data_IF_458611275680
#
_entry.id   IF_458611275680
#
_cell.length_a   1.000
_cell.length_b   1.000
_cell.length_c   1.000
_cell.angle_alpha   90.00
_cell.angle_beta   90.00
_cell.angle_gamma   90.00
#
_symmetry.space_group_name_H-M   'P 1'
#
loop_
_entity.id
_entity.type
_entity.pdbx_description
1 polymer ?
#
# COMPACT_ATOMS: atom_id res chain seq x y z
N UNK A 1 -0.76 -6.38 -1.61
CA UNK A 1 -0.93 -4.59 -0.90
C UNK A 1 0.50 -3.82 -1.27
N UNK A 2 0.78 -2.58 -1.35
CA UNK A 2 2.48 -2.50 -1.85
C UNK A 2 3.07 -2.86 -0.40
N UNK A 3 4.23 -2.49 -1.05
CA UNK A 3 5.33 -2.63 0.50
C UNK A 3 5.75 -1.51 0.76
N UNK A 4 6.01 -1.13 2.16
CA UNK A 4 6.77 0.33 2.29
C UNK A 4 8.08 -0.67 2.45
N UNK A 5 9.02 0.32 1.68
CA UNK A 5 10.42 0.15 1.52
C UNK A 5 11.61 1.55 1.44
N UNK A 6 12.27 1.08 1.59
CA UNK A 6 13.18 2.44 1.67
C UNK A 6 14.26 2.30 0.37
N UNK A 7 13.69 3.29 -0.45
CA UNK A 7 14.37 2.99 -1.88
C UNK A 7 15.84 4.39 -1.88
N UNK A 8 17.04 3.90 -2.47
CA UNK A 8 18.36 4.51 -2.86
C UNK A 8 18.57 4.45 -4.22
N UNK A 9 18.14 6.15 -4.66
CA UNK A 9 18.66 6.34 -6.14
C UNK A 9 20.24 6.24 -6.20
N UNK A 10 20.93 6.21 -7.88
CA UNK A 10 22.00 6.05 -7.76
C UNK A 10 22.86 7.21 -7.57
N UNK A 11 22.01 8.21 -7.29
CA UNK A 11 23.06 9.51 -6.82
C UNK A 11 22.94 9.81 -5.43
N UNK A 12 22.46 8.91 -4.79
CA UNK A 12 22.66 8.29 -2.78
C UNK A 12 21.54 8.99 -2.35
N UNK A 13 20.65 9.59 -3.56
CA UNK A 13 18.95 10.02 -2.44
C UNK A 13 18.52 8.83 -1.82
N UNK A 14 17.49 9.21 -0.94
CA UNK A 14 16.95 7.72 -0.03
C UNK A 14 15.57 8.50 0.32
N UNK A 15 14.68 7.29 -0.15
CA UNK A 15 13.08 7.86 -0.54
C UNK A 15 12.69 6.64 0.58
N UNK A 16 11.90 6.99 1.98
CA UNK A 16 10.86 6.07 2.39
C UNK A 16 9.16 5.95 1.45
N UNK A 17 9.15 5.05 0.86
CA UNK A 17 8.07 5.17 0.47
C UNK A 17 7.07 3.65 0.42
N UNK A 18 5.72 3.80 -0.14
CA UNK A 18 5.16 2.82 -0.66
C UNK A 18 5.43 2.46 -2.20
N UNK A 19 5.63 1.04 -2.50
CA UNK A 19 6.38 -0.04 -3.62
C UNK A 19 4.85 -0.24 -4.15
N UNK A 20 4.10 -0.05 -4.92
CA UNK A 20 2.94 -1.23 -5.03
C UNK A 20 3.22 -2.74 -5.62
N UNK A 21 2.42 -3.34 -5.32
CA UNK A 21 2.97 -4.94 -5.60
C UNK A 21 3.46 -5.62 -6.73
N UNK A 22 2.86 -4.68 -7.97
CA UNK A 22 3.20 -4.78 -9.43
C UNK A 22 4.49 -4.12 -9.76
N UNK A 23 5.01 -3.20 -8.77
CA UNK A 23 6.51 -2.48 -9.26
C UNK A 23 7.30 -3.75 -8.39
N UNK A 24 6.86 -3.96 -7.18
CA UNK A 24 8.17 -4.48 -6.35
C UNK A 24 8.71 -5.39 -6.57
N UNK A 25 8.26 -6.35 -7.48
CA UNK A 25 9.14 -7.88 -8.15
C UNK A 25 9.97 -7.16 -9.00
N UNK A 26 9.79 -6.60 -10.09
CA UNK A 26 10.68 -5.96 -10.70
C UNK A 26 11.50 -5.13 -10.42
N UNK A 27 11.40 -4.73 -9.81
CA UNK A 27 12.26 -3.53 -8.42
C UNK A 27 13.19 -3.96 -7.93
N UNK A 28 13.08 -5.45 -7.21
CA UNK A 28 13.37 -6.30 -5.94
C UNK A 28 14.76 -6.54 -7.20
N UNK A 29 14.27 -7.55 -7.59
CA UNK A 29 15.40 -8.07 -9.11
C UNK A 29 16.14 -7.23 -9.56
N UNK A 30 15.77 -5.82 -10.07
CA UNK A 30 16.70 -4.94 -10.25
C UNK A 30 17.95 -4.61 -9.37
N UNK A 31 17.56 -4.70 -8.08
CA UNK A 31 18.25 -3.92 -7.40
C UNK A 31 18.94 -5.18 -6.18
N UNK A 32 18.80 -6.24 -6.99
CA UNK A 32 19.70 -7.03 -6.63
C UNK A 32 19.26 -8.42 -5.43
N UNK A 33 17.83 -8.26 -5.53
CA UNK A 33 17.07 -9.67 -5.06
C UNK A 33 16.82 -10.32 -5.75
N UNK A 34 17.15 -11.53 -5.93
CA UNK A 34 16.74 -12.08 -7.63
C UNK A 34 15.84 -12.63 -7.33
N UNK A 35 15.42 -13.48 -5.71
CA UNK A 35 14.46 -14.38 -5.18
C UNK A 35 13.08 -13.42 -4.87
N UNK A 36 13.23 -12.28 -5.12
CA UNK A 36 11.97 -10.95 -5.10
C UNK A 36 11.62 -11.38 -3.83
N UNK A 37 10.08 -10.76 -3.46
CA UNK A 37 9.60 -10.54 -2.80
C UNK A 37 9.47 -12.03 -1.63
N UNK A 38 10.64 -12.48 -1.05
CA UNK A 38 10.33 -13.59 -0.40
C UNK A 38 9.75 -13.11 1.23
N UNK A 39 8.38 -14.75 1.17
CA UNK A 39 8.32 -14.78 2.85
C UNK A 39 9.49 -14.70 4.13
N UNK A 40 10.05 -13.83 4.68
CA UNK A 40 11.26 -14.14 6.09
C UNK A 40 10.43 -15.48 6.94
N UNK A 41 10.71 -15.64 7.75
CA UNK A 41 10.97 -16.69 8.69
C UNK A 41 9.41 -16.75 9.73
N UNK A 42 8.55 -15.04 9.62
CA UNK A 42 7.52 -14.61 10.24
C UNK A 42 6.23 -15.75 9.01
N UNK A 43 6.75 -15.98 8.00
CA UNK A 43 5.68 -16.16 6.95
C UNK A 43 5.11 -15.17 6.13
N UNK A 44 5.60 -13.61 6.41
CA UNK A 44 4.90 -12.68 5.82
C UNK A 44 6.38 -12.34 4.71
N UNK A 45 6.03 -11.25 3.81
CA UNK A 45 6.93 -10.52 3.27
C UNK A 45 7.80 -9.60 3.76
N UNK A 46 8.79 -9.33 4.17
CA UNK A 46 9.90 -8.45 4.75
C UNK A 46 9.86 -6.92 4.70
N UNK A 47 8.89 -6.74 3.80
CA UNK A 47 8.45 -5.06 3.67
C UNK A 47 6.97 -5.12 4.24
N UNK A 48 6.62 -4.29 5.20
CA UNK A 48 5.20 -3.78 5.64
C UNK A 48 4.38 -3.93 4.81
N UNK A 49 3.21 -4.52 4.67
CA UNK A 49 2.40 -3.59 3.97
C UNK A 49 1.55 -2.88 3.99
N UNK A 50 1.22 -1.75 3.33
CA UNK A 50 0.36 -0.06 3.43
C UNK A 50 -0.97 -0.47 3.55
N UNK A 51 -1.76 -0.15 4.32
CA UNK A 51 -3.02 -0.06 4.79
C UNK A 51 -3.78 1.43 4.00
N UNK A 52 -2.86 2.18 3.42
CA UNK A 52 -3.35 3.06 3.40
C UNK A 52 -4.53 4.80 4.69
N UNK A 53 -3.45 4.22 5.83
CA UNK A 53 -3.61 4.97 6.96
C UNK A 53 -2.57 6.12 7.06
N UNK A 54 -2.87 6.51 6.54
CA UNK A 54 -1.31 7.88 6.98
C UNK A 54 -2.13 9.00 8.10
N UNK A 55 -0.64 9.26 9.13
CA UNK A 55 -0.79 9.94 9.95
C UNK A 55 0.25 11.57 9.53
N UNK A 56 -0.39 12.39 9.29
CA UNK A 56 0.50 13.57 8.96
C UNK A 56 0.76 14.12 9.96
N UNK A 57 1.86 15.37 10.23
CA UNK A 57 2.00 16.29 11.14
C UNK A 57 1.45 17.51 10.47
N UNK A 58 0.56 18.29 10.82
CA UNK A 58 -0.23 19.34 10.24
C UNK A 58 0.55 20.05 9.83
N UNK A 59 1.50 20.85 10.40
CA UNK A 59 2.21 22.15 10.15
C UNK A 59 2.98 21.90 9.08
N UNK A 60 3.80 20.58 8.97
CA UNK A 60 4.75 19.91 8.05
C UNK A 60 3.86 19.75 6.43
N UNK A 61 2.56 19.43 6.51
CA UNK A 61 1.42 18.88 5.43
C UNK A 61 0.83 20.25 5.01
N UNK A 62 0.89 21.28 5.95
CA UNK A 62 0.28 22.29 5.06
C UNK A 62 0.75 22.83 4.44
N UNK A 63 2.46 23.28 5.07
CA UNK A 63 3.86 23.89 4.00
C UNK A 63 3.79 23.44 2.82
N UNK A 64 3.65 21.73 2.76
CA UNK A 64 3.86 21.31 1.62
C UNK A 64 2.77 21.30 0.70
N UNK A 65 1.29 21.41 1.36
CA UNK A 65 0.71 21.80 0.47
C UNK A 65 0.13 22.98 0.33
N UNK A 66 0.78 24.40 0.35
CA UNK A 66 1.14 25.38 -0.20
C UNK A 66 1.80 25.47 -1.16
N UNK A 67 3.10 24.72 -1.00
CA UNK A 67 3.93 24.88 -1.78
C UNK A 67 3.84 24.09 -3.10
N UNK A 68 2.95 22.83 -3.00
CA UNK A 68 2.93 21.80 -4.30
C UNK A 68 1.43 22.27 -4.61
N UNK A 69 0.23 23.18 -3.85
CA UNK A 69 -0.90 23.38 -4.12
C UNK A 69 -1.70 22.05 -4.22
N UNK A 70 -1.26 21.03 -3.88
CA UNK A 70 -2.15 19.35 -3.55
C UNK A 70 -1.57 18.83 -5.10
N UNK A 71 -0.55 19.08 -5.38
CA UNK A 71 0.20 18.19 -6.92
C UNK A 71 0.83 17.36 -6.13
N UNK A 72 0.77 16.29 -6.67
CA UNK A 72 1.00 14.92 -6.15
C UNK A 72 1.17 13.77 -7.67
N UNK A 73 2.36 13.60 -7.64
CA UNK A 73 3.09 12.93 -8.60
C UNK A 73 2.45 12.27 -9.49
N UNK A 74 1.82 11.96 -10.48
CA UNK A 74 1.14 11.31 -11.73
C UNK A 74 1.75 10.29 -12.32
N UNK A 75 0.50 9.74 -12.64
CA UNK A 75 1.20 8.30 -13.59
C UNK A 75 0.37 7.90 -14.69
N UNK A 76 0.31 6.78 -15.22
CA UNK A 76 -0.67 6.22 -16.06
C UNK A 76 -0.52 4.64 -16.06
N UNK A 77 -1.77 3.71 -15.97
CA UNK A 77 -1.74 2.44 -15.89
C UNK A 77 -2.14 1.50 -17.06
N UNK A 78 -1.90 1.78 -18.43
CA UNK A 78 -2.92 1.10 -19.21
C UNK A 78 -3.28 0.20 -19.53
N UNK A 79 -4.45 -0.49 -19.70
CA UNK A 79 -4.72 -2.07 -19.84
C UNK A 79 -4.83 -2.19 -21.49
N UNK A 80 -3.97 -3.02 -21.75
CA UNK A 80 -3.66 -3.05 -23.88
C UNK A 80 -4.24 -4.54 -23.68
N UNK A 81 -4.71 -4.25 -25.05
CA UNK A 81 -5.68 -5.70 -25.89
C UNK A 81 -5.35 -6.52 -25.70
N UNK A 82 -3.61 -6.73 -25.82
CA UNK A 82 -2.38 -7.94 -25.63
C UNK A 82 -1.29 -7.65 -24.90
N UNK A 83 -0.18 -8.16 -25.71
CA UNK A 83 0.80 -8.47 -25.46
C UNK A 83 1.73 -7.49 -26.39
N UNK A 84 1.56 -7.13 -27.24
CA UNK A 84 1.96 -5.92 -28.32
C UNK A 84 2.11 -4.86 -27.49
N UNK A 85 1.27 -4.31 -26.86
CA UNK A 85 0.76 -2.52 -26.23
C UNK A 85 0.76 -1.87 -27.11
N UNK A 86 0.03 -1.99 -28.52
CA UNK A 86 0.12 -0.85 -29.21
C UNK A 86 -1.04 -0.31 -29.10
N UNK A 87 -2.74 -1.17 -28.76
CA UNK A 87 -3.76 -0.63 -28.44
C UNK A 87 -4.55 -0.94 -27.35
N UNK A 88 -5.19 0.36 -26.52
CA UNK A 88 -5.90 0.18 -25.21
C UNK A 88 -7.00 -0.79 -25.27
N UNK A 89 -7.42 -1.76 -24.47
CA UNK A 89 -8.63 -2.68 -24.04
C UNK A 89 -9.46 -1.50 -23.83
N UNK A 90 -9.30 -0.24 -23.05
CA UNK A 90 -10.29 0.73 -22.59
C UNK A 90 -9.23 1.94 -22.40
N UNK A 91 -9.92 3.36 -22.55
CA UNK A 91 -9.51 4.77 -22.12
C UNK A 91 -9.16 4.60 -20.86
N UNK A 92 -7.49 5.32 -21.20
CA UNK A 92 -6.55 5.53 -20.10
C UNK A 92 -6.39 6.67 -19.21
N UNK A 93 -6.27 7.15 -18.47
CA UNK A 93 -6.02 8.34 -17.71
C UNK A 93 -4.91 8.44 -16.60
N UNK A 94 -4.75 9.98 -16.71
CA UNK A 94 -3.80 10.43 -15.36
C UNK A 94 -4.51 9.74 -14.29
N UNK A 95 -3.24 9.07 -13.14
CA UNK A 95 -3.73 8.95 -11.93
C UNK A 95 -2.55 9.02 -11.09
N UNK A 96 -3.09 9.71 -9.32
CA UNK A 96 -2.14 9.78 -8.64
C UNK A 96 -2.42 9.30 -7.69
N UNK A 97 -1.48 8.69 -6.35
CA UNK A 97 -1.72 8.21 -5.09
C UNK A 97 -1.47 9.21 -4.02
N UNK A 98 -2.66 9.02 -3.20
CA UNK A 98 -2.43 10.22 -2.05
C UNK A 98 -0.66 9.94 -0.78
N UNK A 99 -0.92 8.26 -0.95
CA UNK A 99 0.20 7.89 -0.39
C UNK A 99 1.49 8.18 -1.31
N UNK A 100 1.88 8.83 -1.90
CA UNK A 100 2.83 9.18 -2.95
C UNK A 100 3.27 10.36 -2.69
N UNK A 101 2.77 11.23 -1.60
CA UNK A 101 3.16 12.71 -0.94
C UNK A 101 4.44 12.54 -0.48
N UNK A 102 5.52 11.17 0.66
CA UNK A 102 6.55 11.37 0.32
C UNK A 102 7.56 11.88 -0.63
N UNK A 103 6.98 11.60 -2.43
CA UNK A 103 7.93 12.02 -3.47
C UNK A 103 7.89 13.73 -3.29
N UNK A 104 7.19 14.27 -2.69
CA UNK A 104 7.30 15.78 -2.39
C UNK A 104 8.00 16.47 -1.15
N UNK A 105 8.37 15.46 -0.48
CA UNK A 105 8.72 16.29 0.95
C UNK A 105 10.48 15.89 0.40
N UNK A 106 11.30 16.90 1.48
CA UNK A 106 12.39 17.07 1.26
C UNK A 106 13.15 15.53 1.98
N UNK A 107 14.49 15.24 1.36
CA UNK A 107 15.30 14.64 2.10
C UNK A 107 15.51 14.46 3.46
N UNK A 108 15.03 15.89 4.07
CA UNK A 108 15.43 15.84 5.66
C UNK A 108 14.14 15.48 6.42
N UNK A 109 12.90 15.43 5.57
CA UNK A 109 11.58 14.79 6.31
C UNK A 109 11.33 13.28 6.57
N UNK A 110 11.19 13.57 7.93
CA UNK A 110 11.39 12.40 8.62
C UNK A 110 9.92 11.14 8.22
N UNK A 111 10.10 10.41 7.98
CA UNK A 111 9.23 9.09 7.11
C UNK A 111 9.09 7.89 7.56
N UNK A 112 8.00 7.60 8.55
CA UNK A 112 8.68 6.05 9.33
C UNK A 112 7.24 5.21 8.36
N UNK A 113 6.63 3.95 9.42
CA UNK A 113 5.46 3.54 9.59
C UNK A 113 5.87 3.01 10.80
N UNK A 114 4.37 2.04 11.36
CA UNK A 114 3.79 1.95 12.36
C UNK A 114 3.09 0.18 12.27
N UNK A 115 3.55 -0.47 12.16
CA UNK A 115 3.45 -2.19 12.05
C UNK A 115 2.78 -2.17 13.33
N UNK A 116 1.04 -2.73 13.27
CA UNK A 116 0.26 -2.92 14.29
C UNK A 116 -0.21 -4.17 13.58
N UNK A 117 -1.26 -5.07 14.62
CA UNK A 117 -1.23 -6.67 14.49
C UNK A 117 -2.87 -6.46 13.68
N UNK A 118 -2.93 -6.82 12.40
CA UNK A 118 -3.77 -7.14 11.24
C UNK A 118 -5.41 -6.94 11.98
N UNK A 119 -5.77 -7.62 12.76
CA UNK A 119 -7.29 -8.20 13.46
C UNK A 119 -7.40 -6.73 13.80
N UNK A 120 -6.71 -5.95 14.25
CA UNK A 120 -6.88 -4.55 14.56
C UNK A 120 -7.39 -3.39 14.04
N UNK A 121 -6.16 -3.56 13.02
CA UNK A 121 -5.90 -2.00 12.01
C UNK A 121 -6.38 -2.35 10.39
N UNK A 122 -6.92 -3.47 10.60
CA UNK A 122 -7.34 -3.97 9.08
C UNK A 122 -8.46 -4.94 8.76
N UNK A 123 -9.60 -4.33 8.38
CA UNK A 123 -10.93 -4.84 8.15
C UNK A 123 -11.63 -4.04 6.62
N UNK A 124 -10.92 -3.92 5.50
CA UNK A 124 -11.77 -3.77 4.39
C UNK A 124 -12.88 -4.40 3.88
N UNK A 125 -13.60 -3.47 3.16
CA UNK A 125 -14.55 -4.33 2.49
C UNK A 125 -14.49 -3.50 0.82
N UNK A 126 -13.80 -4.86 0.37
CA UNK A 126 -13.65 -4.63 -1.42
C UNK A 126 -14.03 -5.54 -2.37
N UNK A 127 -14.26 -6.64 -1.64
CA UNK A 127 -14.90 -7.72 -2.68
C UNK A 127 -16.13 -7.66 -2.42
N UNK A 128 -17.02 -8.31 -3.97
CA UNK A 128 -17.91 -8.76 -3.61
C UNK A 128 -17.80 -10.18 -3.18
N UNK A 129 -19.11 -10.61 -3.23
CA UNK A 129 -18.94 -12.64 -2.40
C UNK A 129 -18.13 -13.39 -4.03
N UNK A 130 -18.96 -13.08 -5.14
CA UNK A 130 -18.09 -13.91 -6.22
C UNK A 130 -16.84 -14.10 -6.15
N UNK A 131 -16.10 -12.69 -6.13
CA UNK A 131 -15.04 -12.42 -6.79
C UNK A 131 -14.03 -13.06 -5.49
N UNK A 132 -14.77 -12.83 -4.05
CA UNK A 132 -14.24 -13.49 -2.81
C UNK A 132 -14.20 -14.69 -2.86
N UNK A 133 -14.70 -15.68 -2.96
CA UNK A 133 -14.82 -16.44 -3.31
C UNK A 133 -13.80 -17.33 -4.78
N UNK A 134 -13.32 -16.65 -5.09
CA UNK A 134 -12.03 -16.86 -5.79
C UNK A 134 -10.75 -16.58 -5.32
N UNK A 135 -10.64 -16.05 -3.91
CA UNK A 135 -9.21 -15.28 -3.47
C UNK A 135 -8.86 -17.18 -3.06
N UNK A 136 -7.28 -16.92 -3.58
CA UNK A 136 -6.66 -18.83 -2.65
C UNK A 136 -6.86 -18.86 -1.17
N UNK A 137 -6.94 -20.54 -1.01
CA UNK A 137 -7.05 -20.38 0.44
C UNK A 137 -5.98 -19.88 1.51
N UNK A 138 -5.85 -19.20 2.57
CA UNK A 138 -4.80 -18.71 3.04
C UNK A 138 -5.20 -17.08 2.84
N UNK A 139 -5.58 -16.64 2.04
CA UNK A 139 -6.08 -15.01 1.30
C UNK A 139 -7.16 -14.51 2.26
N UNK A 140 -7.16 -13.31 2.68
CA UNK A 140 -8.05 -12.87 2.51
C UNK A 140 -9.38 -12.49 1.98
N UNK A 141 -10.30 -13.18 2.55
CA UNK A 141 -11.32 -12.87 1.22
C UNK A 141 -12.17 -10.97 1.64
N UNK A 142 -11.84 -10.47 2.30
CA UNK A 142 -11.95 -8.68 2.87
C UNK A 142 -13.41 -8.32 2.06
N UNK A 143 -14.95 -9.10 2.67
CA UNK A 143 -15.99 -8.93 1.96
C UNK A 143 -16.36 -8.59 3.05
N UNK A 144 -17.88 -8.23 2.91
CA UNK A 144 -18.80 -7.10 4.23
C UNK A 144 -19.45 -9.00 5.23
N UNK A 145 -19.61 -10.09 4.57
CA UNK A 145 -20.67 -10.97 5.06
C UNK A 145 -19.38 -11.82 5.81
N UNK A 146 -18.21 -11.80 5.15
CA UNK A 146 -17.48 -12.52 6.68
C UNK A 146 -16.35 -12.33 7.26
N UNK A 147 -16.18 -10.99 6.75
CA UNK A 147 -14.75 -10.35 7.49
C UNK A 147 -15.47 -8.98 8.37
N UNK A 148 -15.82 -7.93 7.56
CA UNK A 148 -16.18 -6.90 7.93
C UNK A 148 -16.98 -6.51 9.20
N UNK A 149 -18.24 -7.41 9.72
CA UNK A 149 -18.79 -7.39 10.63
C UNK A 149 -18.12 -7.89 11.61
N UNK A 150 -17.48 -9.13 11.32
CA UNK A 150 -16.70 -9.99 12.61
C UNK A 150 -15.76 -9.37 13.04
N UNK A 151 -14.52 -8.72 12.48
CA UNK A 151 -13.80 -7.60 12.89
C UNK A 151 -13.98 -6.33 13.13
N UNK A 152 -15.51 -6.09 13.17
CA UNK A 152 -15.49 -5.05 14.10
C UNK A 152 -16.05 -5.58 15.43
N UNK A 153 -17.32 -6.46 15.44
CA UNK A 153 -17.12 -6.78 16.62
C UNK A 153 -16.22 -7.38 17.55
N UNK A 154 -15.47 -8.16 17.18
CA UNK A 154 -14.66 -8.88 17.85
C UNK A 154 -13.86 -8.09 18.64
N UNK A 155 -12.68 -7.20 18.11
CA UNK A 155 -12.01 -5.82 18.60
C UNK A 155 -12.96 -5.21 19.64
N UNK A 156 -14.30 -4.80 19.70
CA UNK A 156 -14.76 -3.77 20.40
C UNK A 156 -15.51 -5.08 21.65
N UNK A 157 -15.66 -6.41 21.64
CA UNK A 157 -15.80 -7.18 22.88
C UNK A 157 -14.39 -7.57 23.64
N UNK A 158 -13.20 -7.12 22.93
CA UNK A 158 -12.06 -7.46 23.42
C UNK A 158 -11.87 -5.83 24.28
N UNK A 159 -12.33 -4.91 23.85
CA UNK A 159 -11.96 -3.41 24.63
C UNK A 159 -12.78 -3.72 25.94
N UNK A 160 -13.71 -3.95 25.29
CA UNK A 160 -14.87 -3.47 26.60
C UNK A 160 -14.47 -4.84 27.60
N UNK A 161 -14.04 -6.05 27.50
CA UNK A 161 -13.06 -7.16 28.46
C UNK A 161 -12.30 -6.39 29.02
N UNK A 162 -11.26 -6.11 28.27
CA UNK A 162 -10.28 -4.96 29.27
C UNK A 162 -10.29 -3.90 29.61
N UNK A 163 -11.33 -3.07 29.49
CA UNK A 163 -12.14 -2.14 31.12
C UNK A 163 -12.92 -2.37 32.08
N UNK A 164 -12.92 -3.60 32.00
CA UNK A 164 -13.99 -4.42 33.46
C UNK A 164 -13.12 -5.49 34.07
#
# INVERSE_FOLDING_TARGET
MGGLTRLTHSDGRKLVINVEYNQLDPLLRASGYPERDVNCQTGFSPFPGNINQLIVELSSYIDELTKTKGAIAEFINPKYKDSSKTSFKSSTRLECMMQDYPKTLSASSRIGFTVMDKWLIYAPVKNNLEDAAKVPKGNPHITVQLRGRWLFIKPTILFLKRLA
#
